data_IF_009105446403
#
_entry.id   IF_009105446403
#
_cell.length_a   1.000
_cell.length_b   1.000
_cell.length_c   1.000
_cell.angle_alpha   90.00
_cell.angle_beta   90.00
_cell.angle_gamma   90.00
#
_symmetry.space_group_name_H-M   'P 1'
#
loop_
_entity.id
_entity.type
_entity.pdbx_description
1 polymer ?
#
# COMPACT_ATOMS: atom_id res chain seq x y z
N UNK A 1 -18.02 12.39 -2.61
CA UNK A 1 -16.58 11.37 -2.74
C UNK A 1 -15.77 12.31 -3.46
N UNK A 2 -14.53 11.91 -3.05
CA UNK A 2 -13.16 12.53 -4.06
C UNK A 2 -13.25 11.31 -5.57
N UNK A 3 -13.39 10.59 -5.49
CA UNK A 3 -13.04 9.55 -6.57
C UNK A 3 -14.24 10.19 -8.32
N UNK A 4 -15.14 11.09 -7.86
CA UNK A 4 -15.96 12.05 -8.69
C UNK A 4 -16.38 13.13 -8.69
N UNK A 5 -14.74 13.95 -7.73
CA UNK A 5 -15.00 15.23 -7.89
C UNK A 5 -14.03 15.63 -8.75
N UNK A 6 -13.91 16.12 -9.87
CA UNK A 6 -13.36 16.53 -11.00
C UNK A 6 -12.52 17.78 -10.25
N UNK A 7 -12.73 18.66 -9.55
CA UNK A 7 -12.50 19.67 -8.99
C UNK A 7 -11.30 19.74 -7.91
N UNK A 8 -11.64 18.31 -6.89
CA UNK A 8 -10.59 17.87 -6.19
C UNK A 8 -9.50 17.42 -6.98
N UNK A 9 -9.67 16.60 -7.96
CA UNK A 9 -8.72 16.03 -9.09
C UNK A 9 -7.55 17.22 -9.87
N UNK A 10 -8.17 18.55 -10.50
CA UNK A 10 -7.50 19.19 -10.94
C UNK A 10 -6.75 19.96 -9.91
N UNK A 11 -6.82 19.71 -8.62
CA UNK A 11 -6.32 20.67 -7.18
C UNK A 11 -4.91 19.77 -6.70
N UNK A 12 -5.74 18.22 -7.00
CA UNK A 12 -4.89 17.28 -6.28
C UNK A 12 -3.46 17.30 -7.47
N UNK A 13 -3.80 17.23 -9.06
CA UNK A 13 -2.75 17.43 -9.90
C UNK A 13 -1.85 18.57 -10.35
N UNK A 14 -2.65 19.66 -9.45
CA UNK A 14 -1.69 21.17 -9.45
C UNK A 14 -0.37 20.67 -8.59
N UNK A 15 -0.74 20.00 -7.27
CA UNK A 15 0.07 19.32 -6.46
C UNK A 15 0.81 18.66 -6.72
N UNK A 16 0.34 17.90 -7.57
CA UNK A 16 1.73 16.76 -8.09
C UNK A 16 2.66 17.82 -8.54
N UNK A 17 2.70 18.38 -9.74
CA UNK A 17 2.82 19.08 -10.63
C UNK A 17 3.75 19.95 -9.79
N UNK A 18 3.00 20.98 -8.91
CA UNK A 18 4.19 21.48 -7.83
C UNK A 18 5.53 21.07 -6.51
N UNK A 19 4.93 19.83 -6.52
CA UNK A 19 5.76 18.37 -5.51
C UNK A 19 7.00 18.71 -6.70
N UNK A 20 6.62 17.68 -7.48
CA UNK A 20 7.22 17.00 -9.06
C UNK A 20 8.67 18.06 -9.40
N UNK A 21 8.12 19.04 -9.73
CA UNK A 21 8.33 20.30 -10.22
C UNK A 21 9.98 21.29 -9.24
N UNK A 22 9.55 20.76 -7.85
CA UNK A 22 10.85 21.51 -6.65
C UNK A 22 12.30 20.87 -6.73
N UNK A 23 12.82 22.11 -6.31
CA UNK A 23 14.23 21.49 -6.15
C UNK A 23 14.77 22.31 -4.72
N UNK A 24 15.38 20.93 -4.40
CA UNK A 24 15.81 21.22 -3.10
C UNK A 24 15.97 22.20 -2.54
N UNK A 25 16.54 23.05 -1.89
CA UNK A 25 17.06 23.81 -1.50
C UNK A 25 18.38 23.91 -0.72
N UNK A 26 18.48 22.68 -0.03
CA UNK A 26 19.74 22.53 -0.24
C UNK A 26 21.12 21.67 -0.99
N UNK A 27 20.29 20.68 -1.76
CA UNK A 27 21.57 19.93 -2.47
C UNK A 27 21.15 21.13 -4.14
N UNK A 28 20.67 21.70 -4.27
CA UNK A 28 20.26 22.00 -5.80
C UNK A 28 19.34 21.52 -6.73
N UNK A 29 19.57 19.93 -6.59
CA UNK A 29 18.94 18.97 -7.14
C UNK A 29 17.34 19.51 -7.73
N UNK A 30 16.79 19.51 -8.55
CA UNK A 30 15.29 18.74 -9.00
C UNK A 30 14.88 17.61 -8.46
N UNK A 31 13.77 17.15 -7.54
CA UNK A 31 13.12 16.13 -7.01
C UNK A 31 13.57 15.31 -8.51
N UNK A 32 12.89 15.16 -9.36
CA UNK A 32 13.17 14.65 -10.69
C UNK A 32 13.72 13.72 -10.80
N UNK A 33 15.14 14.34 -10.74
CA UNK A 33 16.51 14.24 -10.49
C UNK A 33 17.29 13.80 -9.38
N UNK A 34 16.82 13.36 -8.29
CA UNK A 34 17.42 13.03 -7.01
C UNK A 34 17.45 11.91 -6.65
N UNK A 35 18.98 11.19 -6.81
CA UNK A 35 19.16 9.40 -6.72
C UNK A 35 18.37 9.02 -5.23
N UNK A 36 18.29 9.85 -4.73
CA UNK A 36 17.86 9.50 -3.01
C UNK A 36 16.04 9.11 -3.09
N UNK A 37 15.53 9.62 -3.87
CA UNK A 37 14.01 9.47 -4.34
C UNK A 37 13.94 8.41 -5.13
N UNK A 38 13.63 7.08 -4.10
CA UNK A 38 13.37 5.72 -4.84
C UNK A 38 11.80 5.92 -5.76
N UNK A 39 10.96 6.49 -5.19
CA UNK A 39 9.43 5.80 -5.68
C UNK A 39 8.68 7.46 -5.37
N UNK A 40 7.36 7.47 -6.48
CA UNK A 40 6.22 8.34 -5.75
C UNK A 40 5.03 7.51 -5.61
N UNK A 41 4.47 7.65 -4.43
CA UNK A 41 3.06 7.30 -4.18
C UNK A 41 1.76 8.19 -4.13
N UNK A 42 0.91 7.88 -4.66
CA UNK A 42 -0.41 8.47 -5.17
C UNK A 42 -1.05 9.04 -3.92
N UNK A 43 -1.16 8.31 -3.06
CA UNK A 43 -1.26 8.94 -1.49
C UNK A 43 -1.41 7.64 -0.90
N UNK A 44 -1.65 8.19 1.04
CA UNK A 44 -1.60 6.77 2.21
C UNK A 44 -2.64 6.08 1.94
N UNK A 45 -3.13 5.15 1.52
CA UNK A 45 -4.32 4.28 1.51
C UNK A 45 -5.37 4.43 0.72
N UNK A 46 -5.16 5.08 -0.43
CA UNK A 46 -6.46 5.64 -1.01
C UNK A 46 -7.11 4.71 -1.36
N UNK A 47 -8.95 5.11 -1.01
CA UNK A 47 -9.62 3.86 -1.12
C UNK A 47 -11.04 4.85 -1.67
N UNK A 48 -11.54 3.75 -2.00
CA UNK A 48 -13.08 3.82 -3.65
C UNK A 48 -13.78 4.31 -2.40
N UNK A 49 -14.32 3.86 -0.92
CA UNK A 49 -15.16 3.66 -0.40
C UNK A 49 -16.90 3.50 -0.53
N UNK A 50 -17.34 3.34 -2.08
CA UNK A 50 -18.06 2.90 -2.11
C UNK A 50 -17.87 1.48 -3.68
N UNK A 51 -17.98 0.63 -3.96
CA UNK A 51 -18.25 -0.23 -4.97
C UNK A 51 -18.41 0.32 -6.73
N UNK A 52 -19.50 1.32 -6.18
CA UNK A 52 -19.95 1.98 -7.55
C UNK A 52 -19.53 2.74 -7.98
N UNK A 53 -18.12 3.72 -7.03
CA UNK A 53 -17.17 4.12 -7.54
C UNK A 53 -15.92 3.97 -7.71
N UNK A 54 -15.73 2.66 -8.12
CA UNK A 54 -14.67 2.33 -8.42
C UNK A 54 -14.15 2.38 -9.66
N UNK A 55 -15.22 2.39 -10.87
CA UNK A 55 -14.71 3.19 -12.34
C UNK A 55 -13.92 4.13 -12.24
N UNK A 56 -14.67 5.10 -11.31
CA UNK A 56 -13.62 6.90 -11.47
C UNK A 56 -12.71 6.36 -10.24
N UNK A 57 -12.55 6.21 -9.65
CA UNK A 57 -11.71 5.72 -8.54
C UNK A 57 -10.57 5.25 -9.37
N UNK A 58 -10.53 4.16 -10.22
CA UNK A 58 -9.36 3.66 -11.04
C UNK A 58 -9.13 4.35 -11.99
N UNK A 59 -10.05 4.99 -12.88
CA UNK A 59 -9.37 6.25 -13.54
C UNK A 59 -8.60 7.38 -12.97
N UNK A 60 -9.13 7.88 -11.33
CA UNK A 60 -7.92 9.06 -11.11
C UNK A 60 -6.76 8.68 -11.07
N UNK A 61 -6.78 6.89 -10.55
CA UNK A 61 -5.12 6.33 -10.21
C UNK A 61 -4.52 6.43 -11.53
N UNK A 62 -4.88 5.67 -12.35
CA UNK A 62 -4.70 5.64 -13.55
C UNK A 62 -4.07 7.38 -14.23
N UNK A 63 -4.92 8.53 -14.53
CA UNK A 63 -4.79 9.38 -15.13
C UNK A 63 -3.36 10.05 -13.89
N UNK A 64 -3.53 10.06 -12.78
CA UNK A 64 -2.53 10.55 -11.96
C UNK A 64 -0.65 9.87 -11.94
N UNK A 65 -0.99 8.34 -12.23
CA UNK A 65 0.28 7.59 -12.52
C UNK A 65 0.76 8.22 -13.84
N UNK A 66 0.12 8.32 -14.76
CA UNK A 66 0.43 9.00 -16.31
C UNK A 66 1.08 10.31 -15.79
N UNK A 67 0.21 11.28 -14.99
CA UNK A 67 0.53 12.65 -14.91
C UNK A 67 2.13 12.40 -14.19
N UNK A 68 2.49 11.53 -13.06
CA UNK A 68 3.78 11.32 -12.94
C UNK A 68 4.60 10.82 -13.67
N UNK A 69 4.53 9.92 -14.28
CA UNK A 69 5.34 9.56 -15.43
C UNK A 69 5.88 10.17 -16.48
N UNK A 70 4.71 11.40 -16.64
CA UNK A 70 4.88 12.50 -17.95
C UNK A 70 6.05 13.20 -17.61
N UNK A 71 5.69 13.73 -16.15
CA UNK A 71 6.85 14.77 -15.53
C UNK A 71 8.14 13.90 -14.96
N UNK A 72 7.99 12.86 -14.52
CA UNK A 72 9.29 12.13 -14.04
C UNK A 72 9.40 11.20 -14.79
N UNK A 73 10.24 10.52 -15.47
CA UNK A 73 10.71 9.43 -15.76
C UNK A 73 11.96 8.71 -15.26
N UNK A 74 11.88 8.99 -14.49
CA UNK A 74 13.30 8.17 -13.42
C UNK A 74 12.86 7.22 -12.39
N UNK A 75 11.64 7.82 -11.55
CA UNK A 75 11.26 7.01 -10.34
C UNK A 75 10.21 6.25 -10.92
N UNK A 76 9.85 5.35 -9.97
CA UNK A 76 9.04 4.47 -9.93
C UNK A 76 7.78 4.96 -9.64
N UNK A 77 6.38 4.53 -9.60
CA UNK A 77 5.18 5.15 -9.47
C UNK A 77 4.46 3.72 -8.42
N UNK A 78 3.18 4.28 -7.57
CA UNK A 78 2.91 3.43 -6.99
C UNK A 78 1.94 3.77 -6.68
N UNK A 79 0.48 3.15 -6.15
CA UNK A 79 -0.49 3.38 -5.78
C UNK A 79 -0.18 4.24 -4.23
N UNK A 80 0.40 3.33 -3.10
CA UNK A 80 0.55 3.51 -1.87
C UNK A 80 -0.84 2.88 -1.35
N UNK A 81 -1.79 1.81 -1.71
CA UNK A 81 -2.99 0.90 -1.41
C UNK A 81 -2.43 0.06 -0.24
N UNK A 82 -3.66 0.11 0.85
CA UNK A 82 -3.93 -1.72 1.26
C UNK A 82 -3.87 -2.90 0.60
N UNK A 83 -4.10 -2.48 -0.54
CA UNK A 83 -4.23 -4.04 -1.80
C UNK A 83 -5.65 -3.56 -1.47
N UNK A 84 -6.50 -5.31 -2.07
CA UNK A 84 -8.39 -5.42 -2.05
C UNK A 84 -8.84 -4.14 -1.28
N UNK A 85 -8.13 -4.27 -0.10
CA UNK A 85 -9.45 -3.43 1.29
C UNK A 85 -9.39 -2.19 0.72
N UNK A 86 -8.53 -1.37 -0.45
CA UNK A 86 -8.22 -0.29 -0.67
C UNK A 86 -9.51 0.16 -2.14
N UNK A 87 -9.74 -1.10 -2.97
CA UNK A 87 -10.81 -1.56 -3.76
C UNK A 87 -11.87 -2.26 -2.95
N UNK A 88 -12.17 -2.01 -1.68
CA UNK A 88 -13.83 -2.71 -1.43
C UNK A 88 -14.01 -4.00 -1.18
N UNK A 89 -12.72 -4.65 -0.97
CA UNK A 89 -12.66 -6.12 -1.38
C UNK A 89 -12.08 -6.77 -2.90
N UNK A 90 -12.36 -5.91 -3.48
CA UNK A 90 -12.41 -5.88 -4.83
C UNK A 90 -11.05 -6.21 -5.79
N UNK A 91 -10.88 -7.98 -5.69
CA UNK A 91 -8.84 -8.17 -6.21
C UNK A 91 -9.24 -7.85 -7.47
N UNK A 92 -10.21 -8.33 -8.70
CA UNK A 92 -10.15 -8.10 -9.80
C UNK A 92 -10.06 -5.98 -10.22
N UNK A 93 -10.42 -5.29 -9.61
CA UNK A 93 -9.99 -3.89 -9.40
C UNK A 93 -9.09 -3.28 -8.81
N UNK A 94 -8.05 -4.37 -7.56
CA UNK A 94 -7.32 -4.40 -7.26
C UNK A 94 -6.04 -4.51 -8.55
N UNK A 95 -6.35 -6.12 -9.26
CA UNK A 95 -5.28 -6.39 -10.18
C UNK A 95 -5.52 -5.20 -11.50
N UNK A 96 -6.85 -4.56 -11.72
CA UNK A 96 -6.93 -3.87 -12.93
C UNK A 96 -6.26 -2.82 -12.52
N UNK A 97 -5.58 -1.85 -11.29
CA UNK A 97 -5.27 -0.82 -10.81
C UNK A 97 -3.90 -1.22 -11.01
N UNK A 98 -3.56 -2.02 -10.88
CA UNK A 98 -2.13 -2.69 -10.55
C UNK A 98 -1.28 -3.32 -12.15
N UNK A 99 -2.01 -3.39 -12.81
CA UNK A 99 -2.11 -3.67 -14.47
C UNK A 99 -1.38 -2.65 -15.12
N UNK A 100 -2.42 -1.34 -14.80
CA UNK A 100 -1.65 -0.14 -15.55
C UNK A 100 -0.11 -0.08 -16.01
N UNK A 101 0.33 0.68 -16.86
CA UNK A 101 1.70 0.77 -17.61
C UNK A 101 2.63 1.49 -16.87
N UNK A 102 2.02 2.33 -15.83
CA UNK A 102 2.58 3.52 -15.10
C UNK A 102 2.86 3.44 -13.42
N UNK A 103 2.77 2.12 -13.14
CA UNK A 103 2.44 1.50 -12.04
C UNK A 103 3.48 0.36 -12.02
N UNK A 104 4.69 0.74 -11.54
CA UNK A 104 5.72 -0.03 -11.60
C UNK A 104 6.07 -1.17 -10.44
N UNK A 105 5.06 -1.05 -9.54
CA UNK A 105 5.05 -2.37 -8.18
C UNK A 105 3.52 -2.09 -7.46
N UNK A 106 3.36 -3.30 -6.78
CA UNK A 106 1.97 -3.13 -6.11
C UNK A 106 2.29 -3.08 -4.66
N UNK A 107 1.50 -2.68 -3.67
CA UNK A 107 1.18 -2.20 -2.00
C UNK A 107 0.37 -3.27 -1.79
N UNK A 108 0.47 -3.34 -0.45
CA UNK A 108 -0.51 -3.85 0.46
C UNK A 108 0.00 -3.54 1.79
N UNK A 109 -0.93 -3.35 2.78
CA UNK A 109 -1.29 -2.81 3.80
C UNK A 109 -1.65 -3.80 4.75
N UNK A 110 -1.22 -4.36 6.46
CA UNK A 110 -2.05 -5.39 6.86
C UNK A 110 -2.33 -4.56 8.49
N UNK A 111 -2.80 -4.72 8.89
CA UNK A 111 -3.84 -3.49 9.87
C UNK A 111 -4.62 -5.03 10.50
N UNK A 112 -4.69 -6.07 11.27
CA UNK A 112 -5.70 -7.18 11.46
C UNK A 112 -6.60 -6.06 12.74
N UNK A 113 -5.81 -5.58 13.86
CA UNK A 113 -6.91 -4.79 14.41
C UNK A 113 -7.69 -4.14 13.45
N UNK A 114 -7.08 -3.28 12.81
CA UNK A 114 -8.09 -2.55 12.43
C UNK A 114 -8.95 -2.99 10.96
N UNK A 115 -8.86 -4.27 10.77
CA UNK A 115 -9.54 -4.98 9.69
C UNK A 115 -10.63 -6.16 10.62
N UNK A 116 -10.47 -5.62 12.00
CA UNK A 116 -11.53 -6.75 12.70
C UNK A 116 -11.29 -7.87 12.58
N UNK A 117 -10.01 -8.52 12.62
CA UNK A 117 -9.06 -9.42 12.41
C UNK A 117 -8.69 -10.13 13.97
N UNK A 118 -8.51 -8.87 14.87
CA UNK A 118 -8.01 -9.07 15.82
C UNK A 118 -8.99 -8.39 16.70
N UNK A 119 -9.74 -9.07 17.99
CA UNK A 119 -10.52 -7.98 19.03
C UNK A 119 -9.51 -7.67 20.12
N UNK A 120 -9.89 -6.33 20.98
CA UNK A 120 -9.58 -5.36 21.77
C UNK A 120 -8.86 -6.31 22.50
N UNK A 121 -9.57 -7.25 23.42
CA UNK A 121 -9.69 -7.85 24.85
C UNK A 121 -8.97 -9.55 24.69
N UNK A 122 -8.87 -9.89 23.12
CA UNK A 122 -8.33 -11.07 23.22
C UNK A 122 -7.26 -11.13 21.81
N UNK A 123 -6.51 -10.17 21.82
CA UNK A 123 -5.22 -9.87 20.89
C UNK A 123 -4.07 -11.36 20.75
N UNK A 124 -3.94 -12.21 22.20
CA UNK A 124 -3.17 -13.23 22.03
C UNK A 124 -3.75 -14.62 21.82
N UNK A 125 -5.25 -14.24 21.80
CA UNK A 125 -6.12 -15.23 21.11
C UNK A 125 -6.70 -15.30 20.16
N UNK A 126 -6.48 -14.18 19.24
CA UNK A 126 -6.67 -14.03 17.87
C UNK A 126 -5.52 -13.89 17.14
N UNK A 127 -4.44 -13.88 17.80
CA UNK A 127 -2.79 -14.19 16.97
C UNK A 127 -3.24 -15.03 16.19
N UNK A 128 -3.19 -16.01 16.05
CA UNK A 128 -3.42 -17.66 14.92
C UNK A 128 -4.14 -17.33 13.29
N UNK A 129 -5.44 -16.62 14.15
CA UNK A 129 -6.36 -16.65 12.87
C UNK A 129 -5.95 -15.05 12.48
N UNK A 130 -5.39 -14.21 12.62
CA UNK A 130 -4.55 -12.73 12.39
C UNK A 130 -3.34 -13.50 11.62
N UNK A 131 -2.80 -14.41 11.82
CA UNK A 131 -1.99 -14.48 11.24
C UNK A 131 -2.36 -15.70 9.56
N UNK A 132 -3.23 -16.42 10.03
CA UNK A 132 -3.49 -17.32 8.47
C UNK A 132 -4.68 -16.00 8.06
N UNK A 133 -5.11 -15.53 8.26
CA UNK A 133 -5.89 -14.28 7.36
C UNK A 133 -4.52 -13.50 6.66
N UNK A 134 -3.39 -12.88 7.35
CA UNK A 134 -2.27 -12.40 6.79
C UNK A 134 -2.10 -13.02 5.75
N UNK A 135 -1.45 -14.84 5.50
CA UNK A 135 -1.48 -15.42 5.13
C UNK A 135 -2.07 -15.19 3.85
N UNK A 136 -3.49 -15.37 3.97
CA UNK A 136 -4.05 -16.14 2.78
C UNK A 136 -4.52 -14.12 2.15
N UNK A 137 -4.52 -13.35 2.36
CA UNK A 137 -3.75 -11.63 2.43
C UNK A 137 -3.01 -11.62 0.81
N UNK A 138 -2.04 -11.84 1.59
CA UNK A 138 -0.54 -11.82 1.07
C UNK A 138 -0.61 -12.70 0.21
N UNK A 139 -0.94 -13.96 0.39
CA UNK A 139 -1.02 -15.41 -1.24
C UNK A 139 -1.74 -14.60 -1.96
N UNK A 140 -2.94 -14.34 -2.40
CA UNK A 140 -3.80 -13.56 -3.36
C UNK A 140 -3.00 -12.63 -3.46
N UNK A 141 -2.58 -11.69 -3.13
CA UNK A 141 -1.48 -10.78 -4.08
C UNK A 141 -0.34 -10.80 -4.32
N UNK A 142 0.09 -11.82 -3.72
CA UNK A 142 1.29 -11.97 -4.85
C UNK A 142 0.79 -13.08 -6.19
N UNK A 143 0.00 -13.88 -5.99
CA UNK A 143 -0.62 -14.53 -7.48
C UNK A 143 -1.50 -13.56 -8.00
N UNK A 144 -1.46 -12.42 -7.80
CA UNK A 144 -1.87 -11.09 -8.82
C UNK A 144 -0.71 -10.61 -9.23
N UNK A 145 0.36 -9.94 -8.43
CA UNK A 145 1.60 -9.51 -8.75
C UNK A 145 2.46 -10.50 -9.74
N UNK A 146 2.22 -12.11 -9.80
CA UNK A 146 2.92 -12.70 -10.42
C UNK A 146 2.76 -12.60 -12.29
N UNK A 147 0.95 -12.65 -11.83
CA UNK A 147 0.54 -12.77 -13.73
C UNK A 147 0.40 -11.43 -13.95
N UNK A 148 1.16 -10.30 -13.61
CA UNK A 148 1.37 -9.22 -14.25
C UNK A 148 2.91 -8.68 -14.20
N UNK A 149 3.32 -9.56 -13.52
CA UNK A 149 5.21 -9.53 -13.46
C UNK A 149 5.64 -8.27 -12.56
N UNK A 150 5.31 -7.91 -11.92
CA UNK A 150 5.56 -6.88 -10.60
C UNK A 150 6.01 -7.38 -9.76
N UNK A 151 6.87 -6.36 -8.85
CA UNK A 151 7.19 -6.77 -7.63
C UNK A 151 6.01 -5.94 -6.53
N UNK A 152 5.55 -7.29 -5.46
CA UNK A 152 4.72 -6.61 -4.16
C UNK A 152 5.21 -6.19 -3.36
N UNK A 153 5.42 -5.15 -2.74
CA UNK A 153 5.74 -4.46 -1.39
C UNK A 153 4.77 -4.39 -0.12
N UNK A 154 5.14 -4.58 0.64
CA UNK A 154 4.32 -4.70 2.25
C UNK A 154 4.68 -3.54 3.06
N UNK A 155 3.86 -2.90 2.51
CA UNK A 155 4.55 -0.91 3.22
C UNK A 155 4.18 -0.97 4.61
N UNK A 156 3.04 -1.84 5.06
CA UNK A 156 2.72 -1.36 6.48
C UNK A 156 2.52 -2.38 7.03
N UNK A 157 2.53 -2.59 8.18
CA UNK A 157 1.79 -3.64 8.98
C UNK A 157 1.65 -3.44 10.67
N UNK A 158 1.33 -4.22 11.36
CA UNK A 158 1.13 -4.09 12.70
C UNK A 158 0.04 -4.71 13.35
N UNK A 159 0.83 -5.09 14.81
CA UNK A 159 -0.04 -5.42 16.10
C UNK A 159 -0.38 -5.03 17.06
N UNK A 160 -1.02 -4.38 17.87
CA UNK A 160 -0.99 -3.78 19.17
C UNK A 160 -0.21 -4.37 20.40
N UNK A 161 -0.01 -3.86 21.50
CA UNK A 161 0.49 -4.16 22.25
C UNK A 161 -0.50 -4.94 22.92
N UNK A 162 0.40 -6.23 24.24
CA UNK A 162 -0.87 -6.58 24.87
C UNK A 162 -1.87 -5.53 25.86
N UNK A 163 -3.15 -6.19 26.11
CA UNK A 163 -4.09 -5.26 26.55
C UNK A 163 -4.60 -4.31 25.74
N UNK A 164 -4.18 -3.88 24.23
CA UNK A 164 -4.36 -2.56 23.95
C UNK A 164 -3.66 -1.31 24.57
N UNK A 165 -2.22 -1.52 25.40
CA UNK A 165 -2.29 -0.52 25.89
C UNK A 165 -1.30 0.70 24.89
N UNK A 166 -1.27 1.66 25.38
CA UNK A 166 0.20 2.58 25.16
C UNK A 166 1.48 2.69 26.15
N UNK A 167 1.37 1.94 27.16
CA UNK A 167 2.21 2.18 28.57
C UNK A 167 3.63 1.26 27.45
N UNK A 168 5.13 2.05 28.17
CA UNK A 168 6.18 1.60 27.08
C UNK A 168 6.16 -0.05 28.04
N UNK A 169 5.76 0.00 29.57
CA UNK A 169 6.10 -1.04 30.14
C UNK A 169 4.66 -2.07 30.14
N UNK A 170 3.79 -1.93 28.89
CA UNK A 170 3.13 -3.00 28.87
C UNK A 170 4.12 -4.28 28.19
N UNK A 171 3.29 -5.63 28.02
CA UNK A 171 4.41 -6.35 27.15
C UNK A 171 3.64 -6.14 25.58
N UNK A 172 4.49 -6.94 24.65
CA UNK A 172 4.11 -7.00 23.38
C UNK A 172 4.38 -8.62 22.66
N UNK A 173 4.08 -9.58 23.59
CA UNK A 173 3.89 -10.70 23.15
C UNK A 173 3.25 -11.07 21.98
N UNK A 174 1.77 -10.83 22.05
CA UNK A 174 1.41 -11.30 20.77
C UNK A 174 1.60 -10.10 19.82
N UNK A 175 2.17 -8.95 19.65
CA UNK A 175 2.91 -7.83 18.75
C UNK A 175 4.18 -8.92 17.82
N UNK A 176 4.67 -9.21 19.07
CA UNK A 176 6.04 -9.72 18.59
C UNK A 176 6.13 -11.27 17.62
N UNK A 177 5.24 -12.10 18.28
CA UNK A 177 4.73 -13.12 17.37
C UNK A 177 4.08 -13.13 15.98
N UNK A 178 3.09 -11.73 16.01
CA UNK A 178 3.03 -11.40 14.87
C UNK A 178 4.07 -10.81 13.71
N UNK A 179 4.79 -9.89 14.22
CA UNK A 179 5.92 -9.77 13.40
C UNK A 179 6.98 -10.74 13.17
N UNK A 180 7.38 -11.48 14.04
CA UNK A 180 7.93 -12.84 13.46
C UNK A 180 7.46 -13.57 12.66
N UNK A 181 6.16 -13.50 12.19
CA UNK A 181 5.59 -14.26 11.81
C UNK A 181 5.75 -13.67 10.27
N UNK A 182 5.38 -12.63 10.36
CA UNK A 182 5.33 -11.36 9.02
C UNK A 182 6.66 -11.33 8.44
N UNK A 183 7.56 -11.43 9.40
CA UNK A 183 9.12 -11.24 8.82
C UNK A 183 9.19 -13.15 8.29
N UNK A 184 8.81 -13.84 8.84
CA UNK A 184 8.93 -15.21 8.28
C UNK A 184 8.05 -15.31 6.75
N UNK A 185 7.43 -15.03 6.66
CA UNK A 185 6.73 -15.09 5.10
C UNK A 185 7.15 -14.57 4.44
N UNK A 186 8.27 -13.21 4.67
CA UNK A 186 9.29 -12.28 3.65
C UNK A 186 10.54 -13.38 3.41
N UNK A 187 10.94 -13.71 4.41
CA UNK A 187 12.47 -14.67 4.23
C UNK A 187 12.00 -15.69 2.92
N UNK A 188 10.92 -16.51 3.77
CA UNK A 188 10.43 -17.79 3.19
C UNK A 188 10.02 -17.49 1.57
N UNK A 189 9.47 -16.30 1.38
CA UNK A 189 9.41 -15.63 -0.31
C UNK A 189 10.64 -15.49 -0.75
N UNK A 190 11.77 -14.65 -0.48
CA UNK A 190 12.93 -14.64 -0.68
C UNK A 190 13.82 -15.45 -0.83
N UNK A 191 13.66 -16.45 -0.21
CA UNK A 191 14.38 -17.94 -0.58
C UNK A 191 13.53 -18.97 -1.79
N UNK A 192 12.28 -18.61 -2.09
CA UNK A 192 12.14 -19.07 -3.22
C UNK A 192 12.21 -18.34 -4.09
N UNK A 193 12.59 -16.74 -4.42
CA UNK A 193 13.11 -16.09 -5.62
C UNK A 193 11.53 -15.86 -5.55
N UNK A 194 10.95 -15.33 -4.99
CA UNK A 194 9.76 -14.32 -5.01
C UNK A 194 9.94 -12.81 -5.00
N UNK A 195 9.04 -12.36 -5.77
CA UNK A 195 9.38 -10.95 -5.67
C UNK A 195 8.57 -10.01 -4.66
N UNK A 196 8.74 -10.51 -3.26
CA UNK A 196 8.31 -9.69 -2.20
C UNK A 196 8.68 -8.71 -1.30
#
# INVERSE_FOLDING_TARGET
QYATNKKAHELFYNYVRFILGRTNRYTGLRYVDDPAIMSWQIGNEPRAFDKKVLPDFEAWLAETSALIKEIDSNHLVSIGSEGAWGCEGDYDAYEKICSDKNVDYCNIHLWPYNWSWARKDHLQEDLDQSCRNTKDYIDQHLAICSRLGKPLVMEEFGYPRDGFSFSPKSTTRARDGYYKYVFSLVADNAEQGGNF
#
